data_IF_973599951508
#
_entry.id   IF_973599951508
#
_cell.length_a   1.000
_cell.length_b   1.000
_cell.length_c   1.000
_cell.angle_alpha   90.00
_cell.angle_beta   90.00
_cell.angle_gamma   90.00
#
_symmetry.space_group_name_H-M   'P 1'
#
loop_
_entity.id
_entity.type
_entity.pdbx_description
1 polymer ?
#
# COMPACT_ATOMS: atom_id res chain seq x y z
N UNK A 1 69.56 10.68 85.88
CA UNK A 1 68.75 11.07 84.73
C UNK A 1 68.73 10.11 83.34
N UNK A 2 67.09 9.71 83.04
CA UNK A 2 66.36 8.52 82.47
C UNK A 2 66.31 9.49 81.41
N UNK A 3 66.86 9.62 80.23
CA UNK A 3 65.96 10.34 79.25
C UNK A 3 64.42 9.34 78.22
N UNK A 4 63.77 9.20 78.80
CA UNK A 4 62.58 8.39 77.74
C UNK A 4 61.92 8.99 76.39
N UNK A 5 62.35 8.02 76.12
CA UNK A 5 62.57 8.15 74.24
C UNK A 5 61.07 7.55 74.14
N UNK A 6 60.00 8.73 73.44
CA UNK A 6 58.94 8.95 73.00
C UNK A 6 59.13 7.88 72.20
N UNK A 7 57.72 7.01 72.01
CA UNK A 7 57.78 6.18 70.67
C UNK A 7 56.56 6.78 69.49
N UNK A 8 56.94 6.92 68.34
CA UNK A 8 55.53 7.49 67.39
C UNK A 8 54.82 6.81 67.25
N UNK A 9 53.55 7.59 67.77
CA UNK A 9 52.76 6.41 67.45
C UNK A 9 52.30 6.20 65.91
N UNK A 10 51.82 4.83 65.29
CA UNK A 10 51.52 4.67 64.04
C UNK A 10 50.30 5.36 63.28
N UNK A 11 50.26 5.43 61.90
CA UNK A 11 49.52 6.19 61.58
C UNK A 11 48.27 5.30 61.50
N UNK A 12 47.24 6.09 61.49
CA UNK A 12 45.97 5.71 61.40
C UNK A 12 45.49 5.37 59.32
N UNK A 13 45.56 3.94 59.39
CA UNK A 13 45.22 3.60 58.43
C UNK A 13 43.79 4.04 58.14
N UNK A 14 43.52 4.76 57.41
CA UNK A 14 41.84 5.56 56.80
C UNK A 14 41.35 3.99 56.30
N UNK A 15 40.10 3.69 57.10
CA UNK A 15 39.51 2.44 56.74
C UNK A 15 38.61 3.19 55.69
N UNK A 16 38.62 2.44 54.66
CA UNK A 16 37.36 2.50 53.72
C UNK A 16 36.34 2.27 54.14
N UNK A 17 35.76 3.03 53.99
CA UNK A 17 34.03 2.87 55.49
C UNK A 17 33.43 2.06 53.65
N UNK A 18 32.68 0.71 54.57
CA UNK A 18 32.24 -0.33 53.54
C UNK A 18 31.18 0.52 52.95
N UNK A 19 30.75 1.41 53.84
CA UNK A 19 29.11 2.38 53.04
C UNK A 19 30.04 2.95 51.74
N UNK A 20 31.11 3.10 51.88
CA UNK A 20 31.52 3.90 49.90
C UNK A 20 31.80 2.82 49.55
N UNK A 21 31.84 1.37 49.45
CA UNK A 21 31.62 0.74 48.45
C UNK A 21 30.38 0.22 47.92
N UNK A 22 29.33 0.56 48.79
CA UNK A 22 27.74 0.07 48.79
C UNK A 22 27.59 1.37 47.79
N UNK A 23 28.06 2.53 47.89
CA UNK A 23 27.18 3.54 47.21
C UNK A 23 28.03 3.42 45.74
N UNK A 24 29.33 2.93 45.45
CA UNK A 24 29.81 2.38 43.98
C UNK A 24 28.83 1.79 43.52
N UNK A 25 28.95 0.65 43.99
CA UNK A 25 27.78 -0.99 43.22
C UNK A 25 26.55 -0.14 42.67
N UNK A 26 26.21 0.43 43.51
CA UNK A 26 24.08 0.99 43.61
C UNK A 26 24.70 2.04 42.38
N UNK A 27 25.62 3.26 42.55
CA UNK A 27 26.13 4.00 40.95
C UNK A 27 26.31 2.97 39.59
N UNK A 28 27.07 2.19 40.06
CA UNK A 28 27.65 1.29 38.76
C UNK A 28 26.22 0.19 38.29
N UNK A 29 25.48 -0.18 38.69
CA UNK A 29 24.03 -0.60 38.61
C UNK A 29 23.27 0.31 38.14
N UNK A 30 23.04 1.46 38.84
CA UNK A 30 22.32 2.44 37.89
C UNK A 30 22.63 2.93 35.96
N UNK A 31 23.67 2.92 36.34
CA UNK A 31 24.65 3.09 34.68
C UNK A 31 24.13 2.33 33.90
N UNK A 32 24.66 1.14 34.91
CA UNK A 32 24.49 -0.39 34.04
C UNK A 32 22.67 -0.54 33.30
N UNK A 33 22.07 -0.48 33.99
CA UNK A 33 20.56 -0.35 33.92
C UNK A 33 20.26 0.01 32.90
N UNK A 34 20.53 2.16 33.00
CA UNK A 34 20.55 3.02 31.77
C UNK A 34 20.74 3.02 30.58
N UNK A 35 22.24 2.38 30.57
CA UNK A 35 22.73 1.52 29.10
C UNK A 35 22.15 0.61 28.61
N UNK A 36 21.12 -0.37 29.23
CA UNK A 36 20.75 -1.08 28.97
C UNK A 36 19.33 -0.62 28.35
N UNK A 37 18.27 -0.15 28.89
CA UNK A 37 16.91 0.41 28.99
C UNK A 37 17.56 1.78 27.80
N UNK A 38 18.76 2.56 27.49
CA UNK A 38 18.94 3.16 26.05
C UNK A 38 19.36 2.69 24.86
N UNK A 39 20.31 1.26 25.06
CA UNK A 39 20.44 0.20 24.10
C UNK A 39 19.40 0.19 23.74
N UNK A 40 18.21 -0.26 24.06
CA UNK A 40 16.67 -0.90 24.01
C UNK A 40 16.05 0.20 23.36
N UNK A 41 16.19 1.27 23.72
CA UNK A 41 15.56 2.27 23.20
C UNK A 41 15.64 2.38 21.63
N UNK A 42 16.98 2.76 21.58
CA UNK A 42 17.89 2.89 20.14
C UNK A 42 17.77 1.87 19.20
N UNK A 43 17.62 0.75 19.61
CA UNK A 43 17.07 -0.55 18.60
C UNK A 43 15.95 -0.82 18.37
N UNK A 44 14.64 -0.58 19.27
CA UNK A 44 13.87 -0.41 19.17
C UNK A 44 13.21 0.59 17.82
N UNK A 45 13.74 1.49 17.75
CA UNK A 45 13.36 2.90 16.63
C UNK A 45 13.47 2.14 15.57
N UNK A 46 15.44 2.19 15.43
CA UNK A 46 15.64 1.45 14.27
C UNK A 46 15.15 0.43 13.06
N UNK A 47 14.29 -0.52 14.44
CA UNK A 47 13.21 -1.73 13.89
C UNK A 47 12.34 -1.27 13.06
N UNK A 48 11.31 -0.17 13.94
CA UNK A 48 10.28 0.04 13.62
C UNK A 48 10.13 1.21 12.06
N UNK A 49 11.12 1.89 12.17
CA UNK A 49 11.67 2.77 10.68
C UNK A 49 11.66 1.11 9.65
N UNK A 50 12.70 0.05 9.66
CA UNK A 50 13.00 -0.82 8.68
C UNK A 50 11.27 -1.66 8.36
N UNK A 51 10.70 -1.80 9.71
CA UNK A 51 9.03 -2.41 9.33
C UNK A 51 8.54 -1.23 8.59
N UNK A 52 8.59 0.25 8.87
CA UNK A 52 7.68 1.11 8.05
C UNK A 52 8.27 1.36 6.73
N UNK A 53 9.22 1.01 6.52
CA UNK A 53 9.97 1.13 5.03
C UNK A 53 9.65 0.01 4.01
N UNK A 54 9.63 -1.29 4.96
CA UNK A 54 9.34 -2.69 4.50
C UNK A 54 7.80 -2.46 4.00
N UNK A 55 7.13 -2.20 4.70
CA UNK A 55 5.17 -1.74 4.54
C UNK A 55 4.98 -0.72 3.42
N UNK A 56 5.54 -0.07 3.34
CA UNK A 56 5.57 1.16 2.22
C UNK A 56 6.13 0.96 0.96
N UNK A 57 6.89 -0.18 1.00
CA UNK A 57 7.92 -0.42 -0.34
C UNK A 57 6.70 -1.43 -0.62
N UNK A 58 6.20 -2.61 0.33
CA UNK A 58 5.01 -3.64 -0.28
C UNK A 58 3.78 -2.96 -0.90
N UNK A 59 3.11 -1.69 0.12
CA UNK A 59 2.36 -0.76 -0.39
C UNK A 59 2.25 -0.81 -1.70
N UNK A 60 3.46 0.42 -2.00
CA UNK A 60 3.64 0.75 -3.41
C UNK A 60 4.10 -0.52 -4.89
N UNK A 61 4.63 -1.67 -4.42
CA UNK A 61 4.66 -2.84 -5.30
C UNK A 61 3.05 -3.23 -5.22
N UNK A 62 1.57 -3.02 -4.31
CA UNK A 62 0.82 -3.70 -4.21
C UNK A 62 0.07 -2.84 -5.32
N UNK A 63 0.47 -1.29 -4.75
CA UNK A 63 -0.39 -0.68 -6.13
C UNK A 63 -0.05 -1.00 -7.69
N UNK A 64 1.37 -0.48 -7.73
CA UNK A 64 1.77 -0.91 -9.03
C UNK A 64 1.24 -2.15 -9.76
N UNK A 65 0.95 -3.60 -9.22
CA UNK A 65 0.63 -4.80 -9.51
C UNK A 65 -0.92 -4.31 -9.83
N UNK A 66 -1.60 -3.54 -8.53
CA UNK A 66 -2.84 -3.13 -9.41
C UNK A 66 -3.15 -2.47 -10.45
N UNK A 67 -2.38 -1.83 -10.77
CA UNK A 67 -2.34 -0.77 -12.19
C UNK A 67 -1.69 -1.48 -13.09
N UNK A 68 -0.98 -2.26 -12.84
CA UNK A 68 -1.05 -3.28 -14.29
C UNK A 68 -1.70 -4.41 -14.25
N UNK A 69 -2.64 -4.49 -13.35
CA UNK A 69 -3.87 -5.68 -13.79
C UNK A 69 -4.86 -4.79 -13.95
N UNK A 70 -4.99 -3.91 -13.97
CA UNK A 70 -6.47 -3.25 -14.24
C UNK A 70 -5.81 -2.34 -15.41
N UNK A 71 -4.55 -2.71 -15.99
CA UNK A 71 -4.83 -2.34 -17.58
C UNK A 71 -4.47 -0.69 -17.58
N UNK A 72 -3.61 -0.48 -16.36
CA UNK A 72 -2.29 0.81 -16.12
C UNK A 72 -2.97 1.93 -16.66
N UNK A 73 -1.99 2.68 -16.55
CA UNK A 73 -2.89 4.43 -16.69
C UNK A 73 -3.29 4.80 -18.16
N UNK A 74 -3.25 3.86 -19.05
CA UNK A 74 -4.02 4.05 -20.67
C UNK A 74 -5.43 3.74 -20.51
N UNK A 75 -5.89 4.84 -21.49
CA UNK A 75 -7.47 4.30 -22.01
C UNK A 75 -7.62 3.13 -22.76
N UNK A 76 -8.03 2.56 -21.91
CA UNK A 76 -7.83 0.64 -23.00
C UNK A 76 -9.82 0.34 -22.88
N UNK A 77 -10.60 -0.45 -23.91
CA UNK A 77 -11.07 -1.41 -23.91
C UNK A 77 -10.99 -2.97 -23.60
N UNK A 78 -10.62 -3.17 -22.44
CA UNK A 78 -9.83 -4.39 -22.19
C UNK A 78 -11.30 -5.44 -22.22
N UNK A 79 -12.76 -5.66 -22.74
CA UNK A 79 -13.46 -6.28 -23.24
C UNK A 79 -14.87 -6.03 -23.86
N UNK A 80 -15.17 -5.86 -25.14
CA UNK A 80 -16.38 -6.51 -25.50
C UNK A 80 -16.51 -7.94 -26.25
N UNK A 81 -18.38 -8.00 -25.88
CA UNK A 81 -19.05 -9.38 -26.18
C UNK A 81 -20.40 -8.62 -26.53
N UNK A 82 -21.24 -9.03 -26.99
CA UNK A 82 -22.37 -9.54 -27.49
C UNK A 82 -23.06 -10.66 -27.52
N UNK A 83 -24.49 -10.76 -27.31
CA UNK A 83 -24.88 -12.12 -27.38
C UNK A 83 -25.17 -11.60 -29.02
N UNK A 84 -24.64 -12.96 -29.57
CA UNK A 84 -24.27 -13.23 -31.12
C UNK A 84 -25.32 -13.07 -31.50
N UNK A 85 -26.11 -13.73 -31.48
CA UNK A 85 -27.72 -13.82 -32.33
C UNK A 85 -28.71 -13.98 -31.45
N UNK A 86 -29.83 -13.43 -32.06
CA UNK A 86 -31.06 -13.31 -31.46
C UNK A 86 -32.43 -13.34 -32.25
N UNK A 87 -33.56 -13.77 -31.77
CA UNK A 87 -34.82 -13.90 -32.88
C UNK A 87 -35.60 -12.30 -32.69
N UNK A 88 -36.22 -11.93 -33.58
CA UNK A 88 -36.88 -10.57 -33.36
C UNK A 88 -37.75 -10.66 -32.31
N UNK A 89 -37.17 -9.56 -31.92
CA UNK A 89 -38.17 -8.95 -30.37
C UNK A 89 -37.53 -9.24 -29.25
N UNK A 90 -36.44 -10.35 -29.29
CA UNK A 90 -35.38 -10.45 -28.26
C UNK A 90 -34.02 -9.48 -27.72
N UNK A 91 -34.12 -9.42 -26.67
CA UNK A 91 -33.20 -8.90 -26.06
C UNK A 91 -31.73 -9.67 -26.34
N UNK A 92 -31.11 -8.83 -26.27
CA UNK A 92 -29.33 -8.86 -26.63
C UNK A 92 -28.48 -8.08 -25.25
N UNK A 93 -28.02 -8.87 -24.91
CA UNK A 93 -26.88 -8.38 -23.71
C UNK A 93 -25.49 -7.76 -24.63
N UNK A 94 -24.99 -6.96 -24.39
CA UNK A 94 -23.40 -6.18 -24.80
C UNK A 94 -23.04 -6.11 -23.29
N UNK A 95 -21.28 -6.78 -23.41
CA UNK A 95 -20.78 -6.24 -21.82
C UNK A 95 -19.61 -6.14 -22.56
N UNK A 96 -19.41 -5.21 -21.65
CA UNK A 96 -17.82 -4.27 -21.82
C UNK A 96 -17.25 -3.77 -20.50
N UNK A 97 -15.75 -3.62 -20.45
CA UNK A 97 -14.79 -3.37 -19.66
C UNK A 97 -14.02 -2.28 -20.10
N UNK A 98 -14.32 -1.03 -19.38
CA UNK A 98 -13.40 -0.18 -19.56
C UNK A 98 -12.09 0.13 -18.55
N UNK A 99 -11.15 0.55 -19.15
CA UNK A 99 -10.56 1.37 -18.00
C UNK A 99 -10.11 2.81 -18.77
N UNK A 100 -9.85 3.43 -17.35
CA UNK A 100 -9.31 4.84 -17.13
C UNK A 100 -9.97 5.98 -18.86
N UNK A 101 -11.37 5.35 -18.74
CA UNK A 101 -12.05 6.05 -19.21
C UNK A 101 -12.82 7.13 -18.33
N UNK A 102 -13.22 8.28 -18.91
CA UNK A 102 -14.17 9.69 -18.52
C UNK A 102 -15.36 9.05 -18.75
N UNK A 103 -15.79 9.24 -19.98
CA UNK A 103 -17.18 8.78 -20.62
C UNK A 103 -17.04 7.33 -21.41
N UNK A 104 -18.11 6.94 -21.57
CA UNK A 104 -18.11 5.87 -22.49
C UNK A 104 -19.69 5.73 -23.17
N UNK A 105 -19.38 5.71 -24.61
CA UNK A 105 -20.96 5.93 -25.21
C UNK A 105 -20.99 4.64 -26.50
N UNK A 106 -22.06 3.94 -26.27
CA UNK A 106 -22.79 2.33 -27.17
C UNK A 106 -24.00 3.46 -28.33
N UNK A 107 -23.36 3.30 -29.26
CA UNK A 107 -23.91 3.75 -30.70
C UNK A 107 -24.51 2.30 -31.54
N UNK A 108 -25.58 2.04 -31.71
CA UNK A 108 -26.90 3.16 -31.49
C UNK A 108 -27.60 2.37 -30.38
N UNK A 109 -28.22 3.12 -29.43
CA UNK A 109 -29.00 3.14 -28.65
C UNK A 109 -28.71 3.49 -26.91
N UNK A 110 -27.70 3.80 -27.16
CA UNK A 110 -27.24 4.01 -25.62
C UNK A 110 -25.60 5.02 -25.81
N UNK A 111 -26.25 6.00 -25.84
CA UNK A 111 -25.44 7.63 -25.93
C UNK A 111 -24.47 7.74 -24.79
N UNK A 112 -24.68 7.36 -23.65
CA UNK A 112 -23.62 7.19 -22.53
C UNK A 112 -24.31 6.54 -21.54
N UNK A 113 -23.00 5.88 -21.14
CA UNK A 113 -22.88 4.49 -20.25
C UNK A 113 -22.26 4.71 -19.06
N UNK A 114 -22.25 4.34 -18.04
CA UNK A 114 -21.03 4.59 -17.09
C UNK A 114 -19.89 3.83 -17.29
N UNK A 115 -18.85 4.20 -17.21
CA UNK A 115 -17.59 3.99 -17.34
C UNK A 115 -17.15 2.91 -16.31
N UNK A 116 -17.22 1.65 -16.77
CA UNK A 116 -17.22 0.10 -15.52
C UNK A 116 -16.00 -0.81 -16.19
N UNK A 117 -15.19 -1.24 -15.31
CA UNK A 117 -14.85 -2.46 -15.08
C UNK A 117 -15.33 -3.60 -16.26
N UNK A 118 -16.52 -3.56 -15.74
CA UNK A 118 -17.36 -4.33 -16.18
C UNK A 118 -19.25 -4.17 -16.18
N UNK A 119 -19.85 -4.05 -17.32
CA UNK A 119 -20.87 -3.63 -17.25
C UNK A 119 -21.77 -4.26 -18.16
N UNK A 120 -22.70 -4.88 -18.08
CA UNK A 120 -23.16 -5.10 -19.38
C UNK A 120 -25.07 -4.22 -19.15
N UNK A 121 -25.26 -4.10 -21.08
CA UNK A 121 -26.71 -3.24 -21.33
C UNK A 121 -27.27 -4.18 -22.42
N UNK A 122 -28.62 -4.13 -21.95
CA UNK A 122 -29.67 -4.65 -22.60
C UNK A 122 -30.16 -3.65 -24.02
N UNK A 123 -30.21 -4.62 -24.99
CA UNK A 123 -30.16 -3.72 -26.16
C UNK A 123 -31.32 -4.85 -27.28
N UNK A 124 -32.60 -3.95 -27.77
CA UNK A 124 -33.18 -4.61 -28.63
C UNK A 124 -33.32 -3.97 -30.32
N UNK A 125 -32.10 -4.55 -31.32
CA UNK A 125 -32.43 -4.45 -32.35
C UNK A 125 -33.24 -5.21 -32.77
N UNK A 126 -33.84 -4.20 -33.85
CA UNK A 126 -34.66 -4.84 -34.57
C UNK A 126 -34.31 -5.63 -36.15
N UNK A 127 -33.17 -5.47 -36.71
CA UNK A 127 -32.49 -6.21 -37.78
C UNK A 127 -30.65 -5.97 -36.92
N UNK A 128 -30.21 -7.08 -37.86
CA UNK A 128 -28.96 -7.15 -37.33
C UNK A 128 -28.13 -5.45 -37.57
N UNK A 129 -27.40 -5.18 -36.44
CA UNK A 129 -26.97 -3.90 -35.96
C UNK A 129 -25.71 -4.59 -35.65
N UNK A 130 -24.42 -3.28 -35.86
CA UNK A 130 -23.14 -3.04 -35.12
C UNK A 130 -23.34 -2.11 -34.34
N UNK A 131 -22.72 -2.38 -33.36
CA UNK A 131 -22.48 -1.78 -32.10
C UNK A 131 -21.24 -1.12 -31.79
N UNK A 132 -20.95 0.46 -31.83
CA UNK A 132 -19.85 0.55 -31.13
C UNK A 132 -19.61 1.17 -30.26
N UNK A 133 -18.81 0.90 -29.84
CA UNK A 133 -18.38 1.19 -27.94
C UNK A 133 -17.16 2.60 -28.02
N UNK A 134 -17.45 3.47 -28.06
CA UNK A 134 -16.59 4.95 -27.79
C UNK A 134 -15.92 4.87 -26.23
N UNK A 135 -14.84 4.88 -25.88
CA UNK A 135 -14.27 5.22 -24.41
C UNK A 135 -13.64 6.77 -24.86
N UNK A 136 -13.82 7.42 -23.99
CA UNK A 136 -12.87 8.57 -24.16
C UNK A 136 -12.20 9.03 -22.62
N UNK A 137 -10.93 9.35 -22.76
CA UNK A 137 -10.30 9.40 -21.52
C UNK A 137 -10.20 10.44 -20.94
N UNK A 138 -9.70 10.87 -20.15
CA UNK A 138 -9.41 12.65 -19.33
C UNK A 138 -9.02 13.22 -20.35
N UNK A 139 -8.23 12.85 -20.73
CA UNK A 139 -7.49 13.81 -22.00
C UNK A 139 -8.00 14.06 -23.46
N UNK A 140 -8.94 13.28 -23.27
CA UNK A 140 -9.61 13.35 -24.93
C UNK A 140 -9.51 12.26 -25.88
N UNK A 141 -8.41 11.63 -25.53
CA UNK A 141 -8.10 10.33 -26.21
C UNK A 141 -9.18 9.36 -26.33
N UNK A 142 -9.79 8.59 -27.26
CA UNK A 142 -10.88 7.96 -28.05
C UNK A 142 -10.43 6.57 -28.31
N UNK A 143 -10.88 5.59 -27.84
CA UNK A 143 -10.89 4.04 -27.91
C UNK A 143 -12.28 3.62 -28.64
N UNK A 144 -12.20 2.67 -29.88
CA UNK A 144 -13.42 2.26 -30.35
C UNK A 144 -13.20 1.02 -30.58
N UNK A 145 -14.46 0.56 -30.38
CA UNK A 145 -14.42 -1.03 -30.39
C UNK A 145 -15.87 -1.53 -31.03
N UNK A 146 -16.35 -2.39 -32.28
CA UNK A 146 -16.89 -3.19 -32.39
C UNK A 146 -17.94 -4.25 -32.57
N UNK A 147 -19.32 -4.25 -32.32
CA UNK A 147 -19.40 -5.50 -31.89
C UNK A 147 -20.91 -6.35 -32.57
N UNK A 148 -21.23 -7.14 -33.81
CA UNK A 148 -22.43 -7.09 -34.46
C UNK A 148 -23.24 -8.13 -33.73
N UNK A 149 -24.80 -7.60 -33.47
CA UNK A 149 -25.66 -8.72 -33.16
C UNK A 149 -26.27 -9.40 -34.35
N UNK A 150 -26.54 -10.21 -34.92
CA UNK A 150 -27.23 -10.90 -35.67
C UNK A 150 -29.31 -11.24 -35.42
N UNK A 151 -29.91 -10.74 -36.35
CA UNK A 151 -31.19 -10.95 -35.87
C UNK A 151 -31.87 -11.73 -36.87
N UNK A 152 -32.08 -13.03 -36.23
CA UNK A 152 -33.43 -13.70 -37.75
C UNK A 152 -34.68 -13.52 -37.30
#
# INVERSE_FOLDING_TARGET
>A
MLTEKANPLPPKRAGKSPLAYGAILLLAAAVYAGWIFLSRHRSNRAYQERIERQQAERQRQNDQAAESQLGGSELAIQMLYATPEIRRGETAQICFGVANAKTVALAPGAPSVWPSHNLCVDVNPKNTTTYTLTATGKDGQQVQQQVQVKVR
#
